data_IF_349839460271
#
_entry.id   IF_349839460271
#
_cell.length_a   1.000
_cell.length_b   1.000
_cell.length_c   1.000
_cell.angle_alpha   90.00
_cell.angle_beta   90.00
_cell.angle_gamma   90.00
#
_symmetry.space_group_name_H-M   'P 1'
#
loop_
_entity.id
_entity.type
_entity.pdbx_description
1 polymer ?
#
# COMPACT_ATOMS: atom_id res chain seq x y z
N UNK A 1 16.79 1.37 18.14
CA UNK A 1 16.94 0.69 16.53
C UNK A 1 17.34 1.71 15.60
N UNK A 2 18.82 1.39 14.45
CA UNK A 2 19.31 1.99 13.64
C UNK A 2 17.78 1.78 12.00
N UNK A 3 17.22 3.14 11.82
CA UNK A 3 16.59 2.72 10.27
C UNK A 3 17.62 1.54 9.27
N UNK A 4 16.96 0.58 8.88
CA UNK A 4 17.39 -0.27 8.17
C UNK A 4 16.82 0.17 6.72
N UNK A 5 17.27 0.11 5.51
CA UNK A 5 16.58 0.19 4.24
C UNK A 5 16.33 -1.27 3.77
N UNK A 6 15.11 -1.52 2.88
CA UNK A 6 15.02 -2.55 2.44
C UNK A 6 16.04 -3.02 1.01
N UNK A 7 16.50 -4.09 0.92
CA UNK A 7 17.16 -4.64 -0.08
C UNK A 7 16.53 -4.52 -1.19
N UNK A 8 17.35 -3.63 -2.34
CA UNK A 8 17.36 -3.55 -3.55
C UNK A 8 16.06 -5.01 -4.02
N UNK A 9 16.86 -6.47 -3.98
CA UNK A 9 16.02 -7.29 -4.86
C UNK A 9 14.73 -8.02 -3.73
N UNK A 10 14.42 -7.01 -3.66
CA UNK A 10 13.04 -7.00 -2.55
C UNK A 10 11.66 -6.30 -3.91
N UNK A 11 12.48 -5.61 -4.98
CA UNK A 11 11.61 -4.98 -5.58
C UNK A 11 11.47 -5.80 -6.59
N UNK A 12 10.13 -6.05 -7.57
CA UNK A 12 10.45 -6.42 -8.79
C UNK A 12 10.33 -5.43 -9.86
N UNK A 13 11.81 -4.98 -9.69
CA UNK A 13 11.70 -3.97 -11.21
C UNK A 13 11.95 -4.36 -12.41
N UNK A 14 11.43 -3.72 -13.59
CA UNK A 14 11.49 -4.54 -15.05
C UNK A 14 12.67 -3.99 -15.61
N UNK A 15 13.74 -4.81 -14.93
CA UNK A 15 14.63 -3.90 -15.49
C UNK A 15 15.27 -4.05 -16.84
N UNK A 16 15.28 -4.40 -17.59
CA UNK A 16 15.11 -4.55 -19.29
C UNK A 16 14.34 -3.43 -19.71
N UNK A 17 12.95 -3.05 -19.11
CA UNK A 17 12.27 -1.89 -19.39
C UNK A 17 12.76 -0.57 -18.73
N UNK A 18 13.58 -0.66 -17.59
CA UNK A 18 14.25 0.29 -16.81
C UNK A 18 15.33 1.00 -17.77
N UNK A 19 15.77 -0.37 -18.01
CA UNK A 19 17.02 0.16 -18.93
C UNK A 19 17.28 0.94 -20.49
N UNK A 20 15.63 0.07 -20.70
CA UNK A 20 15.55 0.60 -22.02
C UNK A 20 14.91 2.68 -22.10
N UNK A 21 14.59 2.72 -20.94
CA UNK A 21 13.93 4.08 -20.52
C UNK A 21 12.38 3.85 -21.29
N UNK A 22 12.09 2.83 -21.16
CA UNK A 22 10.59 2.49 -22.01
C UNK A 22 9.59 2.96 -20.90
N UNK A 23 9.81 3.63 -20.09
CA UNK A 23 8.87 3.88 -18.86
C UNK A 23 9.30 5.30 -18.72
N UNK A 24 10.45 6.46 -18.97
CA UNK A 24 11.10 7.52 -19.40
C UNK A 24 10.27 8.59 -20.24
N UNK A 25 10.09 9.39 -20.03
CA UNK A 25 9.76 10.42 -21.23
C UNK A 25 10.79 10.77 -22.16
N UNK A 26 10.02 11.16 -23.33
CA UNK A 26 11.17 11.23 -24.10
C UNK A 26 12.17 12.23 -24.19
N UNK A 27 12.03 13.52 -23.77
CA UNK A 27 12.66 14.08 -23.20
C UNK A 27 13.83 13.86 -22.62
N UNK A 28 13.69 13.17 -21.60
CA UNK A 28 14.92 12.56 -20.65
C UNK A 28 15.85 11.26 -21.48
N UNK A 29 15.08 10.53 -22.40
CA UNK A 29 16.09 10.21 -23.16
C UNK A 29 16.78 10.95 -24.12
N UNK A 30 16.07 11.51 -24.79
CA UNK A 30 17.15 12.76 -25.74
C UNK A 30 18.32 13.19 -25.27
N UNK A 31 17.64 14.38 -24.07
CA UNK A 31 18.74 14.67 -23.59
C UNK A 31 20.12 13.83 -22.84
N UNK A 32 20.17 12.70 -22.47
CA UNK A 32 21.02 11.60 -22.32
C UNK A 32 21.62 11.36 -23.61
N UNK A 33 21.01 10.82 -25.05
CA UNK A 33 21.29 11.13 -25.99
C UNK A 33 22.48 12.39 -26.91
N UNK A 34 22.11 13.52 -25.98
CA UNK A 34 22.80 14.52 -26.39
C UNK A 34 24.08 14.90 -25.89
N UNK A 35 23.73 14.79 -24.31
CA UNK A 35 25.51 14.42 -23.51
C UNK A 35 26.26 13.32 -24.17
N UNK A 36 25.72 12.35 -24.39
CA UNK A 36 26.42 11.53 -25.14
C UNK A 36 26.89 11.51 -26.56
N UNK A 37 26.45 11.93 -27.15
CA UNK A 37 26.83 12.72 -28.80
C UNK A 37 27.95 13.40 -28.37
N UNK A 38 27.61 14.82 -27.85
CA UNK A 38 28.07 15.51 -27.31
C UNK A 38 29.46 15.11 -26.82
N UNK A 39 29.88 14.63 -26.32
CA UNK A 39 30.92 13.65 -25.05
C UNK A 39 30.93 14.45 -23.98
N UNK A 40 29.70 14.71 -23.22
CA UNK A 40 30.06 16.02 -22.18
C UNK A 40 29.71 15.14 -21.22
N UNK A 41 30.82 15.23 -20.11
CA UNK A 41 30.32 14.54 -18.63
C UNK A 41 30.26 14.86 -17.64
N UNK A 42 29.02 15.71 -17.19
CA UNK A 42 29.35 16.83 -15.96
C UNK A 42 29.42 15.95 -15.08
N UNK A 43 29.47 16.18 -13.96
CA UNK A 43 29.53 16.32 -12.45
C UNK A 43 28.30 16.74 -11.98
N UNK A 44 26.73 15.98 -12.11
CA UNK A 44 25.91 17.34 -11.33
C UNK A 44 25.39 16.54 -10.16
N UNK A 45 24.71 17.72 -9.16
CA UNK A 45 24.30 17.18 -7.89
C UNK A 45 22.92 17.22 -8.60
N UNK A 46 22.09 16.26 -8.62
CA UNK A 46 20.81 15.94 -8.30
C UNK A 46 19.72 15.96 -7.60
N UNK A 47 18.85 17.05 -7.16
CA UNK A 47 18.40 17.00 -5.87
C UNK A 47 16.55 16.71 -6.14
N UNK A 48 16.25 15.32 -5.19
CA UNK A 48 14.53 15.79 -5.23
C UNK A 48 13.99 16.08 -3.93
N UNK A 49 12.43 16.42 -4.06
CA UNK A 49 11.98 17.29 -2.77
C UNK A 49 10.51 17.04 -3.03
N UNK A 50 9.86 16.64 -1.97
CA UNK A 50 8.22 17.18 -2.32
C UNK A 50 7.89 18.43 -2.44
N UNK A 51 6.41 18.63 -3.04
CA UNK A 51 5.63 19.80 -2.99
C UNK A 51 4.79 19.86 -2.46
N UNK A 52 4.91 19.43 -1.13
CA UNK A 52 4.03 19.60 0.51
C UNK A 52 4.88 18.78 1.52
N UNK A 53 4.35 19.75 2.35
CA UNK A 53 4.66 18.45 4.09
C UNK A 53 4.55 16.73 3.73
N UNK A 54 4.97 16.38 4.22
CA UNK A 54 4.29 14.59 3.37
C UNK A 54 5.26 13.86 4.47
N UNK A 55 5.15 12.94 4.44
CA UNK A 55 5.12 11.15 4.75
C UNK A 55 6.04 10.48 3.94
N UNK A 56 7.44 10.61 3.73
CA UNK A 56 8.42 10.50 2.74
C UNK A 56 8.21 8.79 2.33
N UNK A 57 8.17 7.92 1.27
CA UNK A 57 8.19 6.32 1.41
C UNK A 57 8.45 6.47 -0.77
N UNK A 58 8.83 5.34 -0.85
CA UNK A 58 9.34 4.94 -2.21
C UNK A 58 10.58 5.21 -2.28
N UNK A 59 11.68 5.98 -1.12
CA UNK A 59 13.04 5.76 -1.78
C UNK A 59 13.59 4.74 -1.96
N UNK A 60 13.53 3.57 -0.92
CA UNK A 60 13.95 2.09 -1.37
C UNK A 60 14.34 1.82 -2.59
N UNK A 61 12.55 1.56 -3.01
CA UNK A 61 12.35 1.38 -4.69
C UNK A 61 12.86 2.42 -5.63
N UNK A 62 12.94 3.56 -5.15
CA UNK A 62 14.02 4.49 -6.64
C UNK A 62 15.75 3.70 -6.43
N UNK A 63 15.85 3.90 -5.16
CA UNK A 63 17.06 3.33 -5.11
C UNK A 63 17.24 1.90 -5.72
N UNK A 64 16.60 1.20 -5.35
CA UNK A 64 16.38 -0.14 -6.36
C UNK A 64 16.25 -0.28 -7.78
N UNK A 65 15.32 0.92 -8.57
CA UNK A 65 15.23 1.48 -9.94
C UNK A 65 17.07 1.89 -10.27
N UNK A 66 17.62 2.89 -9.34
CA UNK A 66 18.58 3.88 -9.55
C UNK A 66 19.87 2.48 -9.83
N UNK A 67 19.81 1.36 -8.45
CA UNK A 67 20.52 0.18 -8.73
C UNK A 67 21.15 -0.58 -9.86
N UNK A 68 19.88 -0.75 -10.63
CA UNK A 68 19.56 -1.65 -11.72
C UNK A 68 19.83 -1.14 -12.89
N UNK A 69 19.79 0.41 -12.82
CA UNK A 69 19.60 1.03 -14.22
C UNK A 69 20.36 2.38 -14.57
N UNK A 70 21.53 2.55 -13.54
CA UNK A 70 22.51 3.40 -13.74
C UNK A 70 23.28 2.92 -14.51
N UNK A 71 23.64 3.28 -15.82
CA UNK A 71 24.60 2.82 -16.95
C UNK A 71 24.08 3.32 -18.39
N UNK A 72 24.71 1.94 -19.10
CA UNK A 72 24.65 2.73 -20.12
C UNK A 72 24.30 1.18 -21.60
N UNK A 73 24.22 0.72 -22.14
CA UNK A 73 24.17 -0.21 -23.01
C UNK A 73 25.69 0.38 -24.52
N UNK A 74 26.26 -0.45 -24.68
CA UNK A 74 27.70 -0.28 -25.05
C UNK A 74 27.37 -0.40 -26.75
N UNK A 75 26.46 -1.00 -27.12
CA UNK A 75 26.02 -1.02 -28.37
C UNK A 75 24.42 -0.50 -28.35
N UNK A 76 23.87 0.64 -28.15
CA UNK A 76 22.72 1.62 -28.27
C UNK A 76 21.54 0.21 -29.35
N UNK A 77 22.05 0.72 -30.43
CA UNK A 77 21.17 0.34 -31.60
C UNK A 77 20.71 -0.77 -31.48
N UNK A 78 21.89 -2.08 -31.14
CA UNK A 78 21.80 -3.41 -30.95
C UNK A 78 20.84 -3.64 -29.94
N UNK A 79 20.99 -3.19 -29.00
CA UNK A 79 20.03 -3.08 -28.12
C UNK A 79 18.92 -2.61 -27.98
N UNK A 80 18.65 -1.40 -28.89
CA UNK A 80 16.91 -1.19 -28.90
C UNK A 80 16.70 -2.17 -29.87
N UNK A 81 17.35 -2.61 -30.86
CA UNK A 81 16.84 -3.76 -31.49
C UNK A 81 16.42 -4.68 -31.05
N UNK A 82 17.40 -5.31 -30.02
CA UNK A 82 16.94 -6.89 -29.15
C UNK A 82 16.41 -6.68 -28.09
N UNK A 83 15.72 -5.14 -27.71
CA UNK A 83 14.39 -5.01 -26.56
C UNK A 83 13.40 -5.05 -27.16
N UNK A 84 13.49 -4.51 -28.71
CA UNK A 84 12.03 -4.32 -29.41
C UNK A 84 11.67 -6.10 -29.49
N UNK A 85 12.31 -7.40 -29.58
CA UNK A 85 12.78 -8.64 -30.77
C UNK A 85 11.93 -8.87 -28.81
N UNK A 86 12.49 -8.74 -27.68
CA UNK A 86 11.57 -9.07 -26.79
C UNK A 86 10.38 -8.61 -26.48
N UNK A 87 9.86 -7.85 -26.42
CA UNK A 87 8.63 -7.02 -26.74
C UNK A 87 7.71 -7.62 -27.38
N UNK A 88 8.37 -8.03 -28.96
CA UNK A 88 7.28 -8.84 -29.39
C UNK A 88 7.31 -10.36 -29.01
N UNK A 89 8.50 -10.82 -28.53
CA UNK A 89 7.93 -12.29 -28.33
C UNK A 89 7.16 -12.45 -25.95
N UNK A 90 7.23 -11.45 -25.97
CA UNK A 90 6.66 -10.63 -24.88
C UNK A 90 4.25 -10.87 -25.34
N UNK A 91 4.44 -10.09 -26.53
CA UNK A 91 3.21 -10.29 -26.96
C UNK A 91 3.47 -11.74 -27.72
N UNK A 92 3.55 -12.32 -27.92
CA UNK A 92 3.40 -13.95 -28.66
C UNK A 92 3.54 -14.90 -27.66
N UNK A 93 3.80 -14.68 -26.28
CA UNK A 93 3.53 -15.43 -25.20
C UNK A 93 2.58 -15.25 -24.73
N UNK A 94 2.01 -13.92 -24.35
CA UNK A 94 0.74 -13.56 -23.69
C UNK A 94 -0.53 -14.65 -25.10
N UNK A 95 -0.35 -14.23 -25.95
CA UNK A 95 -1.33 -15.00 -27.14
C UNK A 95 -1.09 -16.33 -27.35
N UNK A 96 -0.18 -17.31 -27.31
CA UNK A 96 0.05 -18.03 -27.27
C UNK A 96 -0.38 -19.37 -25.96
N UNK A 97 -0.50 -18.67 -24.74
CA UNK A 97 -0.58 -18.30 -23.38
C UNK A 97 -2.12 -19.11 -23.39
N UNK A 98 -2.89 -18.03 -23.69
CA UNK A 98 -4.57 -18.65 -24.04
C UNK A 98 -4.76 -19.85 -24.65
N UNK A 99 -4.45 -19.97 -25.70
CA UNK A 99 -3.86 -21.83 -26.33
C UNK A 99 -3.50 -22.93 -25.72
N UNK A 100 -2.62 -22.68 -24.78
CA UNK A 100 -1.86 -23.59 -23.66
C UNK A 100 -0.71 -24.69 -24.85
N UNK A 101 -0.71 -24.13 -26.06
CA UNK A 101 0.82 -24.59 -26.49
C UNK A 101 1.49 -24.17 -26.06
N UNK A 102 2.07 -25.81 -25.00
CA UNK A 102 3.46 -26.07 -24.46
C UNK A 102 4.85 -25.66 -25.14
N UNK A 103 5.14 -26.41 -26.17
CA UNK A 103 5.84 -26.55 -27.09
C UNK A 103 6.60 -25.12 -27.66
N UNK A 104 5.43 -24.27 -28.18
CA UNK A 104 5.95 -22.99 -28.71
C UNK A 104 6.17 -22.31 -27.59
N UNK A 105 5.65 -22.02 -26.08
CA UNK A 105 5.82 -21.48 -24.69
C UNK A 105 7.38 -22.18 -24.84
N UNK A 106 7.59 -22.91 -24.89
CA UNK A 106 8.98 -22.98 -24.26
C UNK A 106 10.03 -22.74 -25.05
N UNK A 107 9.60 -22.82 -27.02
CA UNK A 107 10.60 -22.34 -27.13
C UNK A 107 10.38 -20.10 -27.60
N UNK A 108 9.46 -19.94 -27.26
CA UNK A 108 9.57 -18.58 -26.97
C UNK A 108 10.02 -17.81 -25.39
N UNK A 109 10.24 -18.70 -24.43
CA UNK A 109 10.51 -18.20 -23.45
C UNK A 109 12.36 -18.53 -23.53
N UNK A 110 12.82 -19.49 -24.19
CA UNK A 110 14.10 -19.93 -24.69
C UNK A 110 14.78 -18.68 -25.55
N UNK A 111 14.10 -17.96 -26.31
CA UNK A 111 14.09 -17.50 -27.16
C UNK A 111 14.35 -15.93 -26.94
N UNK A 112 13.27 -15.64 -25.96
CA UNK A 112 13.45 -14.45 -25.14
C UNK A 112 14.28 -14.43 -24.04
N UNK A 113 14.62 -15.57 -22.92
CA UNK A 113 16.12 -16.17 -22.17
C UNK A 113 17.61 -15.15 -23.09
N UNK A 114 17.41 -15.92 -24.29
CA UNK A 114 19.18 -15.52 -25.23
C UNK A 114 18.74 -14.36 -25.11
N UNK A 115 17.84 -13.85 -25.73
CA UNK A 115 18.21 -12.37 -26.61
C UNK A 115 17.94 -11.26 -24.70
N UNK A 116 17.59 -11.60 -23.43
CA UNK A 116 17.89 -11.19 -22.38
C UNK A 116 19.83 -11.05 -21.79
N UNK A 117 20.06 -12.34 -22.52
CA UNK A 117 21.54 -12.64 -21.99
C UNK A 117 22.16 -12.14 -22.83
N UNK A 118 21.95 -11.79 -23.78
CA UNK A 118 22.83 -11.22 -24.95
C UNK A 118 22.80 -9.11 -24.39
N UNK A 119 21.42 -8.74 -23.90
CA UNK A 119 20.97 -7.67 -23.68
C UNK A 119 21.98 -7.12 -22.44
N UNK A 120 21.95 -7.90 -21.80
CA UNK A 120 23.01 -8.18 -20.43
C UNK A 120 24.28 -7.65 -20.91
N UNK A 121 24.90 -8.73 -22.05
CA UNK A 121 26.27 -8.60 -22.01
C UNK A 121 26.47 -6.83 -22.45
N UNK A 122 26.04 -6.24 -23.30
CA UNK A 122 25.89 -4.95 -24.15
C UNK A 122 25.79 -3.87 -22.48
N UNK A 123 25.51 -4.19 -21.29
CA UNK A 123 25.14 -3.04 -20.01
C UNK A 123 26.33 -2.99 -20.24
N UNK A 124 26.48 -1.65 -19.35
CA UNK A 124 28.04 -1.16 -18.62
C UNK A 124 27.24 -0.41 -17.29
N UNK A 125 27.09 -1.10 -16.60
CA UNK A 125 26.42 -0.68 -15.27
C UNK A 125 27.38 0.26 -14.41
N UNK A 126 27.30 1.64 -13.70
CA UNK A 126 27.65 2.57 -13.52
C UNK A 126 27.66 3.20 -12.20
N UNK A 127 26.79 2.36 -11.41
CA UNK A 127 26.33 2.62 -9.96
C UNK A 127 27.93 2.74 -9.27
N UNK A 128 28.59 2.70 -9.09
CA UNK A 128 29.74 2.97 -8.62
C UNK A 128 30.34 3.87 -8.85
N UNK A 129 29.73 5.00 -9.87
CA UNK A 129 29.73 6.10 -10.06
C UNK A 129 29.76 7.17 -9.94
N UNK A 130 28.75 6.81 -9.60
CA UNK A 130 27.38 7.76 -8.42
C UNK A 130 27.34 7.33 -7.15
N UNK A 131 27.29 9.20 -6.70
CA UNK A 131 27.10 9.50 -5.51
C UNK A 131 25.08 9.13 -5.15
N UNK A 132 24.53 8.50 -4.33
CA UNK A 132 23.11 8.98 -3.97
C UNK A 132 22.95 9.03 -2.12
N UNK A 133 22.57 9.94 -1.75
CA UNK A 133 22.10 10.45 -0.23
C UNK A 133 20.62 10.40 -0.22
N UNK A 134 19.91 9.84 0.71
CA UNK A 134 18.72 9.66 0.55
C UNK A 134 18.40 9.80 2.19
N UNK A 135 17.06 10.12 2.43
CA UNK A 135 16.08 9.64 3.82
C UNK A 135 15.89 8.26 4.07
N UNK A 136 15.40 8.06 5.08
CA UNK A 136 14.51 6.78 5.15
C UNK A 136 13.25 6.95 5.04
N UNK A 137 12.63 5.48 4.26
CA UNK A 137 10.84 5.29 4.39
C UNK A 137 10.51 5.62 5.56
N UNK A 138 9.36 6.19 6.15
CA UNK A 138 8.83 7.22 7.21
C UNK A 138 9.16 8.29 7.36
N UNK A 139 10.39 8.67 6.92
CA UNK A 139 11.12 9.98 7.64
C UNK A 139 9.73 11.17 7.17
N UNK A 140 9.74 12.41 7.82
CA UNK A 140 8.70 13.04 7.27
C UNK A 140 9.52 14.37 6.55
N UNK A 141 9.19 14.93 5.66
CA UNK A 141 9.84 16.28 5.15
C UNK A 141 9.07 17.34 4.51
N UNK A 142 9.41 18.71 5.05
CA UNK A 142 9.01 19.86 4.68
C UNK A 142 8.42 20.23 2.58
N UNK A 143 7.66 20.65 2.57
CA UNK A 143 7.50 21.20 1.05
C UNK A 143 9.06 22.34 0.90
N UNK A 144 9.50 21.36 -0.13
CA UNK A 144 10.98 21.63 -0.84
C UNK A 144 11.99 21.61 -0.12
N UNK A 145 12.00 20.64 0.61
CA UNK A 145 13.16 19.59 1.65
C UNK A 145 13.94 18.94 0.96
N UNK A 146 15.41 18.49 0.40
CA UNK A 146 16.05 17.44 0.07
C UNK A 146 15.35 16.45 0.46
N UNK A 147 14.72 15.43 -0.45
CA UNK A 147 14.65 14.04 0.07
C UNK A 147 15.47 12.97 -0.12
N UNK A 148 15.83 12.97 -1.52
CA UNK A 148 16.94 12.58 -2.12
C UNK A 148 17.93 13.45 -3.08
N UNK A 149 19.32 12.81 -3.20
CA UNK A 149 20.14 12.87 -4.29
C UNK A 149 21.19 12.46 -4.59
N UNK A 150 21.54 12.60 -6.62
CA UNK A 150 22.48 11.94 -7.28
C UNK A 150 23.19 12.75 -7.06
N UNK A 151 24.68 12.21 -6.61
CA UNK A 151 25.94 13.30 -7.27
C UNK A 151 26.59 12.48 -8.69
N UNK A 152 26.83 13.17 -10.04
CA UNK A 152 27.45 11.87 -11.15
C UNK A 152 27.33 12.55 -12.23
N UNK A 153 27.53 11.66 -13.40
CA UNK A 153 26.99 12.03 -14.85
C UNK A 153 25.76 11.74 -15.10
N UNK A 154 24.81 12.50 -15.23
CA UNK A 154 23.35 12.62 -16.08
C UNK A 154 23.34 11.52 -17.09
N UNK A 155 24.54 11.53 -17.78
CA UNK A 155 24.37 10.48 -18.77
C UNK A 155 24.57 9.15 -18.58
N UNK A 156 24.42 9.02 -16.93
CA UNK A 156 24.34 7.32 -16.10
C UNK A 156 23.15 7.25 -15.99
N UNK A 157 22.02 8.02 -15.24
CA UNK A 157 20.87 7.74 -14.30
C UNK A 157 20.16 8.67 -14.61
N UNK A 158 20.01 9.97 -16.00
CA UNK A 158 19.01 10.71 -16.22
C UNK A 158 18.09 10.62 -16.52
N UNK A 159 18.03 9.50 -17.60
CA UNK A 159 16.40 8.91 -18.35
C UNK A 159 15.72 8.21 -17.19
N UNK A 160 16.36 7.88 -16.19
CA UNK A 160 15.90 7.45 -15.05
C UNK A 160 14.61 8.72 -13.81
N UNK A 161 14.89 9.87 -14.35
CA UNK A 161 13.91 10.59 -13.29
C UNK A 161 12.66 10.23 -13.70
N UNK A 162 11.54 9.99 -14.43
CA UNK A 162 10.44 9.39 -14.79
C UNK A 162 10.05 8.78 -13.47
N UNK A 163 10.27 7.43 -13.82
CA UNK A 163 10.31 6.50 -12.73
C UNK A 163 10.44 6.58 -11.17
N UNK A 164 11.72 7.82 -10.92
CA UNK A 164 12.03 7.15 -9.79
C UNK A 164 10.87 8.57 -9.51
N UNK A 165 10.99 9.40 -9.48
CA UNK A 165 9.70 10.64 -9.38
C UNK A 165 8.43 9.75 -8.96
N UNK A 166 8.32 9.07 -10.00
CA UNK A 166 6.45 7.80 -9.84
C UNK A 166 6.57 7.51 -8.99
N UNK A 167 7.82 6.43 -8.36
CA UNK A 167 7.42 5.68 -7.34
C UNK A 167 7.62 6.47 -6.32
N UNK A 168 8.48 7.53 -6.03
CA UNK A 168 8.63 8.20 -4.73
C UNK A 168 6.68 9.10 -4.77
N UNK A 169 6.26 9.48 -5.63
CA UNK A 169 5.11 10.23 -5.63
C UNK A 169 4.06 9.39 -4.94
N UNK A 170 3.89 7.87 -5.55
CA UNK A 170 2.51 7.31 -5.36
C UNK A 170 2.92 6.91 -3.72
N UNK A 171 4.21 6.33 -3.47
CA UNK A 171 4.32 5.81 -2.06
C UNK A 171 4.43 6.98 -0.92
N UNK A 172 4.48 8.03 -1.94
CA UNK A 172 4.73 9.13 -0.52
C UNK A 172 3.42 9.72 -0.32
N UNK A 173 2.42 9.82 -1.17
CA UNK A 173 1.38 9.97 -1.42
C UNK A 173 0.25 9.12 -0.31
N UNK A 174 0.07 7.83 -0.18
CA UNK A 174 -0.04 6.72 0.38
C UNK A 174 0.32 6.74 1.63
N UNK A 175 1.34 7.32 1.80
CA UNK A 175 1.53 7.09 3.48
C UNK A 175 1.42 8.40 3.97
N UNK A 176 1.13 9.65 3.54
CA UNK A 176 0.93 10.66 4.40
C UNK A 176 -1.01 10.75 4.34
N UNK A 177 -1.66 10.33 3.71
CA UNK A 177 -2.76 9.71 3.83
C UNK A 177 -3.32 9.07 5.07
N UNK A 178 -2.81 7.74 5.13
CA UNK A 178 -2.31 6.83 6.21
C UNK A 178 -1.76 7.87 7.38
N UNK A 179 -0.67 8.32 7.19
CA UNK A 179 -0.38 8.47 8.40
C UNK A 179 -1.49 9.96 8.91
N UNK A 180 -2.24 10.50 8.55
CA UNK A 180 -3.39 11.53 9.18
C UNK A 180 -4.42 10.72 9.93
N UNK A 181 -4.73 9.52 9.21
CA UNK A 181 -5.63 8.69 9.38
C UNK A 181 -5.19 7.77 11.30
N UNK A 182 -3.44 7.49 10.80
CA UNK A 182 -3.46 6.82 12.02
C UNK A 182 -2.95 8.13 13.72
N UNK A 183 -2.30 8.83 13.10
CA UNK A 183 -2.42 10.05 14.21
C UNK A 183 -3.73 10.24 14.43
N UNK A 184 -5.19 10.40 13.52
CA UNK A 184 -6.35 10.86 14.28
C UNK A 184 -7.03 9.41 15.18
N UNK A 185 -6.47 8.38 14.88
CA UNK A 185 -6.96 7.18 15.57
C UNK A 185 -6.07 7.51 16.86
N UNK A 186 -5.05 8.06 17.70
CA UNK A 186 -4.78 8.39 18.91
C UNK A 186 -3.88 6.86 19.26
N UNK A 187 -3.50 5.73 19.01
CA UNK A 187 -2.94 4.58 19.09
C UNK A 187 -4.10 3.17 18.55
N UNK A 188 -5.28 3.47 18.27
CA UNK A 188 -6.10 2.27 18.01
C UNK A 188 -5.51 1.73 16.69
N UNK A 189 -5.26 0.45 15.97
CA UNK A 189 -5.43 -0.34 14.87
C UNK A 189 -6.19 0.61 13.54
N UNK A 190 -5.73 0.63 12.63
CA UNK A 190 -5.70 1.29 11.62
C UNK A 190 -5.93 -0.09 10.36
N UNK A 191 -6.87 -0.69 9.74
CA UNK A 191 -6.61 -1.38 9.13
C UNK A 191 -6.55 -1.15 7.40
N UNK A 192 -5.89 -1.08 6.80
CA UNK A 192 -5.53 -0.75 5.28
C UNK A 192 -6.50 -1.61 4.51
N UNK A 193 -7.68 -1.11 3.82
CA UNK A 193 -8.98 -1.82 2.73
C UNK A 193 -9.09 -0.97 1.77
N UNK A 194 -7.96 -0.54 1.17
CA UNK A 194 -7.44 0.40 0.44
C UNK A 194 -7.85 -0.09 -1.41
N UNK A 195 -7.53 -1.45 -1.43
CA UNK A 195 -6.58 -2.63 -2.27
C UNK A 195 -7.97 -2.28 -3.72
N UNK A 196 -8.87 -2.33 -3.65
CA UNK A 196 -10.08 -2.00 -4.70
C UNK A 196 -10.38 -0.76 -4.88
N UNK A 197 -9.74 0.61 -5.13
CA UNK A 197 -10.14 1.39 -5.03
C UNK A 197 -8.56 2.55 -5.91
N UNK A 198 -7.75 0.90 -6.39
CA UNK A 198 -6.79 1.87 -7.44
C UNK A 198 -6.14 0.32 -8.09
N UNK A 199 -5.61 0.44 -9.12
CA UNK A 199 -5.38 -0.33 -10.09
C UNK A 199 -4.16 -1.52 -9.61
N UNK A 200 -4.55 -2.59 -9.26
CA UNK A 200 -4.25 -3.87 -8.76
C UNK A 200 -2.52 -4.03 -8.59
N UNK A 201 -2.12 -3.59 -9.83
CA UNK A 201 -0.02 -3.61 -10.05
C UNK A 201 0.75 -2.81 -8.78
N UNK A 202 -0.67 -1.92 -7.88
CA UNK A 202 0.14 -1.11 -7.19
C UNK A 202 0.22 -1.59 -5.86
N UNK A 203 -0.50 -2.22 -5.27
CA UNK A 203 -0.81 -2.88 -4.14
C UNK A 203 0.71 -3.04 -3.10
N UNK A 204 1.65 -3.98 -3.95
CA UNK A 204 2.58 -3.68 -3.02
C UNK A 204 3.42 -2.33 -2.25
N UNK A 205 3.27 -1.57 -3.08
CA UNK A 205 4.02 -0.25 -3.12
C UNK A 205 2.89 0.63 -1.99
N UNK A 206 1.59 0.42 -2.32
CA UNK A 206 0.83 1.04 -1.37
C UNK A 206 0.83 0.24 -0.05
N UNK A 207 0.81 -0.99 0.42
CA UNK A 207 0.84 -1.38 1.61
C UNK A 207 1.93 -1.32 2.29
N UNK A 208 3.17 -0.99 1.44
CA UNK A 208 4.54 -0.50 2.45
C UNK A 208 4.34 0.44 3.00
N UNK A 209 3.95 1.60 1.77
CA UNK A 209 3.43 3.36 2.07
C UNK A 209 3.02 3.08 3.49
N UNK A 210 1.49 2.59 3.37
CA UNK A 210 0.69 2.06 4.76
C UNK A 210 1.33 1.66 6.63
N UNK A 211 1.76 0.74 5.91
CA UNK A 211 3.02 0.15 6.70
C UNK A 211 3.80 0.90 7.42
N UNK A 212 4.76 1.81 6.55
CA UNK A 212 5.67 3.03 6.98
C UNK A 212 5.23 4.25 7.80
N UNK A 213 3.57 4.03 7.33
CA UNK A 213 2.76 5.53 7.93
C UNK A 213 1.99 4.47 9.07
N UNK A 214 2.63 3.80 9.80
CA UNK A 214 2.08 3.17 10.48
C UNK A 214 0.48 2.13 10.86
N UNK A 215 0.35 1.93 9.62
CA UNK A 215 -1.35 1.11 9.67
C UNK A 215 -0.92 -0.14 10.33
N UNK A 216 -1.70 -0.89 10.79
CA UNK A 216 -2.18 -1.93 11.48
C UNK A 216 -1.10 -3.51 10.90
N UNK A 217 -2.54 -3.42 9.93
CA UNK A 217 -2.61 -4.34 9.08
C UNK A 217 -3.34 -4.28 8.01
N UNK A 218 -3.35 -5.11 6.45
CA UNK A 218 -3.38 -4.41 5.08
C UNK A 218 -4.63 -5.97 4.67
N UNK A 219 -4.89 -5.70 3.69
CA UNK A 219 -6.31 -6.58 3.21
C UNK A 219 -6.34 -7.34 2.26
N UNK A 220 -4.82 -7.43 1.52
CA UNK A 220 -4.73 -8.81 0.44
C UNK A 220 -3.33 -9.00 0.90
N UNK A 221 -2.91 -10.03 0.34
CA UNK A 221 -1.69 -10.71 0.78
C UNK A 221 -0.24 -9.87 -0.39
N UNK A 222 -1.00 -9.36 -1.38
CA UNK A 222 -0.04 -8.37 -2.53
C UNK A 222 0.31 -7.19 -1.20
N UNK A 223 -0.45 -6.44 -0.84
CA UNK A 223 -0.27 -5.73 -0.10
C UNK A 223 0.86 -5.48 0.67
N UNK A 224 0.90 -6.77 1.31
CA UNK A 224 2.02 -7.68 2.32
C UNK A 224 3.41 -8.00 1.72
N UNK A 225 3.35 -7.93 0.28
CA UNK A 225 5.05 -8.67 -0.50
C UNK A 225 6.30 -8.13 0.08
N UNK A 226 6.69 -7.13 -0.16
CA UNK A 226 7.28 -6.34 0.74
C UNK A 226 8.31 -6.71 1.89
N UNK A 227 6.75 -7.18 2.81
CA UNK A 227 7.69 -7.23 4.48
C UNK A 227 6.56 -8.82 4.82
N UNK A 228 6.40 -9.37 4.15
CA UNK A 228 5.93 -11.10 4.27
C UNK A 228 5.35 -11.66 5.49
N UNK A 229 3.63 -10.39 5.68
CA UNK A 229 3.06 -10.50 7.02
C UNK A 229 1.81 -11.09 6.09
N UNK A 230 0.72 -11.75 6.52
CA UNK A 230 -0.31 -12.37 6.16
C UNK A 230 -1.43 -11.46 6.45
N UNK A 231 -2.14 -11.28 5.25
CA UNK A 231 -3.15 -10.08 4.87
C UNK A 231 -4.22 -10.10 6.25
N UNK A 232 -5.19 -9.28 6.65
CA UNK A 232 -6.20 -8.96 7.49
C UNK A 232 -7.23 -8.78 6.77
N UNK A 233 -8.25 -10.16 6.83
CA UNK A 233 -10.06 -10.27 6.28
C UNK A 233 -10.94 -10.10 7.65
N UNK A 234 -12.12 -9.86 6.92
CA UNK A 234 -13.57 -9.96 7.83
C UNK A 234 -14.22 -11.09 7.41
N UNK A 235 -15.61 -11.43 7.40
CA UNK A 235 -16.49 -12.20 6.86
C UNK A 235 -17.16 -10.89 5.75
N UNK A 236 -17.02 -11.51 4.55
CA UNK A 236 -17.60 -10.17 4.07
C UNK A 236 -18.84 -10.59 3.38
N UNK A 237 -19.98 -9.60 3.21
CA UNK A 237 -21.43 -9.27 2.64
C UNK A 237 -21.33 -10.65 1.67
N UNK A 238 -20.71 -10.37 0.77
CA UNK A 238 -20.85 -11.90 -0.17
C UNK A 238 -21.05 -13.32 0.58
N UNK A 239 -20.40 -13.56 1.63
CA UNK A 239 -20.57 -14.76 2.26
C UNK A 239 -22.28 -14.67 2.93
N UNK A 240 -22.45 -13.78 3.49
CA UNK A 240 -23.81 -13.77 4.11
C UNK A 240 -24.81 -13.83 3.34
N UNK A 241 -24.65 -13.29 2.25
CA UNK A 241 -25.33 -13.73 0.66
C UNK A 241 -25.54 -15.04 0.51
N UNK A 242 -24.23 -16.03 0.03
CA UNK A 242 -24.41 -17.16 -0.45
C UNK A 242 -25.08 -17.99 1.00
N UNK A 243 -25.42 -17.57 2.12
CA UNK A 243 -25.48 -18.06 3.31
C UNK A 243 -27.31 -17.87 3.11
N UNK A 244 -27.56 -17.18 2.51
CA UNK A 244 -29.36 -16.70 1.76
C UNK A 244 -29.54 -15.70 3.15
N UNK A 245 -28.47 -14.70 3.43
CA UNK A 245 -28.65 -14.04 4.11
C UNK A 245 -28.39 -13.85 5.81
N UNK A 246 -28.25 -15.30 5.66
CA UNK A 246 -27.72 -15.38 7.37
C UNK A 246 -26.41 -14.93 7.92
N UNK A 247 -26.13 -14.22 8.35
CA UNK A 247 -24.86 -14.31 9.36
C UNK A 247 -24.37 -14.72 10.21
N UNK A 248 -25.35 -15.07 11.04
CA UNK A 248 -24.97 -16.75 12.17
C UNK A 248 -24.59 -17.83 11.11
N UNK A 249 -25.32 -18.31 10.16
CA UNK A 249 -24.78 -19.53 9.34
C UNK A 249 -23.41 -19.17 8.83
N UNK A 250 -23.30 -18.33 8.13
CA UNK A 250 -22.00 -17.21 7.38
C UNK A 250 -20.92 -17.48 8.72
N UNK A 251 -21.47 -17.03 9.92
CA UNK A 251 -20.13 -16.95 10.72
C UNK A 251 -19.74 -18.36 11.47
N UNK A 252 -20.54 -18.97 11.72
CA UNK A 252 -20.62 -20.68 12.08
C UNK A 252 -19.88 -21.11 10.53
N UNK A 253 -20.16 -21.13 9.45
CA UNK A 253 -19.69 -21.98 7.97
C UNK A 253 -18.02 -21.05 8.12
N UNK A 254 -17.63 -19.70 8.40
CA UNK A 254 -16.02 -19.32 8.20
C UNK A 254 -15.53 -19.75 9.67
N UNK A 255 -15.99 -20.24 10.85
CA UNK A 255 -15.10 -20.63 11.74
C UNK A 255 -15.08 -22.10 11.58
N UNK A 256 -15.43 -23.11 10.93
CA UNK A 256 -15.50 -24.65 10.84
C UNK A 256 -14.56 -24.38 9.61
N UNK A 257 -13.88 -23.73 8.44
CA UNK A 257 -13.80 -23.86 7.32
C UNK A 257 -12.29 -22.97 7.43
N UNK A 258 -11.96 -21.65 7.83
CA UNK A 258 -10.48 -20.99 8.07
C UNK A 258 -9.94 -21.31 9.43
N UNK A 259 -8.64 -20.88 8.82
CA UNK A 259 -7.43 -21.30 9.56
C UNK A 259 -7.78 -21.03 11.26
N UNK A 260 -7.50 -21.73 12.32
CA UNK A 260 -7.37 -21.42 13.57
C UNK A 260 -7.08 -20.07 14.17
N UNK A 261 -5.79 -19.48 13.81
CA UNK A 261 -5.23 -18.62 13.51
C UNK A 261 -5.90 -17.10 13.17
N UNK A 262 -7.16 -17.21 12.50
CA UNK A 262 -7.25 -16.04 12.00
C UNK A 262 -8.79 -15.57 12.84
N UNK A 263 -8.86 -14.62 13.46
CA UNK A 263 -9.91 -13.71 14.28
C UNK A 263 -10.74 -13.40 13.27
N UNK A 264 -12.26 -14.24 13.89
CA UNK A 264 -13.65 -14.28 13.50
C UNK A 264 -14.17 -12.57 13.44
N UNK A 265 -14.01 -11.91 12.62
CA UNK A 265 -14.86 -10.64 12.24
C UNK A 265 -15.70 -10.75 11.78
N UNK A 266 -17.01 -10.52 12.33
CA UNK A 266 -18.33 -10.83 11.76
C UNK A 266 -19.08 -9.29 11.53
N UNK A 267 -19.59 -9.57 10.33
CA UNK A 267 -20.06 -8.08 9.88
C UNK A 267 -21.92 -8.36 10.15
N UNK A 268 -22.67 -7.30 10.60
CA UNK A 268 -23.74 -7.42 11.29
C UNK A 268 -24.37 -6.39 10.29
N UNK A 269 -23.84 -5.41 9.86
CA UNK A 269 -24.96 -4.37 9.38
C UNK A 269 -26.02 -4.57 8.04
N UNK A 270 -26.02 -6.42 7.55
CA UNK A 270 -26.76 -6.98 7.05
C UNK A 270 -28.32 -6.82 6.88
N UNK A 271 -28.93 -6.82 8.23
CA UNK A 271 -30.11 -6.72 8.34
C UNK A 271 -30.84 -5.05 8.87
N UNK A 272 -29.76 -3.89 8.48
CA UNK A 272 -29.93 -2.57 8.98
C UNK A 272 -30.45 -2.62 10.34
N UNK A 273 -29.61 -3.67 11.39
CA UNK A 273 -29.92 -3.76 12.64
C UNK A 273 -28.91 -4.30 13.34
N UNK A 274 -27.20 -3.29 13.92
CA UNK A 274 -26.23 -4.23 13.74
C UNK A 274 -26.24 -4.73 15.33
N UNK A 275 -27.25 -4.08 16.51
CA UNK A 275 -27.12 -4.67 17.50
C UNK A 275 -27.95 -5.66 17.92
N UNK A 276 -29.06 -6.08 17.28
CA UNK A 276 -29.83 -7.03 16.69
C UNK A 276 -28.74 -8.45 16.60
N UNK A 277 -28.70 -7.74 15.05
CA UNK A 277 -27.75 -8.75 14.26
C UNK A 277 -26.82 -9.20 15.78
N UNK A 278 -25.91 -8.80 16.06
CA UNK A 278 -25.04 -9.23 16.51
C UNK A 278 -25.34 -9.97 18.03
N UNK A 279 -26.57 -9.35 18.60
CA UNK A 279 -26.89 -10.54 19.92
C UNK A 279 -27.62 -11.81 19.02
N UNK A 280 -28.33 -11.76 17.77
CA UNK A 280 -28.83 -13.00 17.44
C UNK A 280 -27.19 -13.99 16.79
N UNK A 281 -25.94 -13.49 16.54
CA UNK A 281 -24.54 -14.14 15.88
C UNK A 281 -24.35 -14.61 17.04
N UNK A 282 -23.70 -13.74 18.29
CA UNK A 282 -23.73 -14.46 19.57
C UNK A 282 -24.70 -15.89 20.44
N UNK A 283 -25.94 -15.55 20.25
CA UNK A 283 -26.59 -16.72 20.78
C UNK A 283 -26.70 -17.46 19.75
N UNK A 284 -26.74 -17.60 18.35
CA UNK A 284 -27.01 -19.11 17.41
C UNK A 284 -25.25 -19.78 17.96
N UNK A 285 -23.97 -18.86 17.76
CA UNK A 285 -22.32 -19.11 17.90
C UNK A 285 -22.38 -19.72 19.29
N UNK A 286 -22.87 -19.46 20.05
CA UNK A 286 -22.99 -20.44 21.26
C UNK A 286 -23.40 -21.18 21.41
N UNK A 287 -24.64 -21.48 20.85
CA UNK A 287 -25.49 -22.55 20.97
C UNK A 287 -24.94 -23.96 20.60
N UNK A 288 -24.38 -23.28 19.07
CA UNK A 288 -23.51 -24.03 18.12
C UNK A 288 -21.94 -24.94 19.00
N UNK A 289 -21.82 -24.02 19.55
CA UNK A 289 -20.34 -24.06 20.45
C UNK A 289 -20.09 -24.94 21.64
N UNK A 290 -21.48 -24.29 22.67
CA UNK A 290 -21.37 -24.71 23.87
C UNK A 290 -22.21 -26.40 23.97
N UNK A 291 -23.46 -26.33 23.02
CA UNK A 291 -24.24 -27.64 22.61
C UNK A 291 -25.67 -26.97 24.28
N UNK A 292 -25.59 -25.43 24.24
CA UNK A 292 -26.66 -25.71 25.51
C UNK A 292 -27.60 -23.93 24.77
N UNK A 293 -28.51 -23.99 25.45
CA UNK A 293 -29.17 -22.72 25.13
C UNK A 293 -28.43 -21.23 25.72
N UNK A 294 -28.29 -20.40 24.73
CA UNK A 294 -28.33 -18.59 25.00
C UNK A 294 -29.17 -18.28 25.65
N UNK A 295 -29.28 -17.55 26.84
CA UNK A 295 -30.42 -16.98 27.43
C UNK A 295 -30.04 -15.20 27.62
N UNK A 296 -30.06 -14.31 26.64
CA UNK A 296 -29.88 -13.22 26.64
C UNK A 296 -30.04 -12.36 27.91
N UNK A 297 -28.55 -11.99 28.43
CA UNK A 297 -28.81 -11.34 30.05
C UNK A 297 -28.60 -12.16 31.52
N UNK A 298 -28.83 -13.45 30.59
CA UNK A 298 -28.45 -14.48 31.66
C UNK A 298 -27.38 -15.69 31.57
N UNK A 299 -27.13 -15.97 30.30
CA UNK A 299 -26.15 -16.77 29.81
C UNK A 299 -24.76 -16.00 29.43
N UNK A 300 -23.58 -16.05 30.54
CA UNK A 300 -22.32 -15.00 30.11
C UNK A 300 -21.84 -15.61 28.66
N UNK A 301 -21.43 -14.91 27.24
CA UNK A 301 -21.14 -15.19 26.63
C UNK A 301 -19.30 -15.06 26.54
N UNK A 302 -18.74 -15.07 27.38
CA UNK A 302 -17.51 -14.68 27.19
C UNK A 302 -16.46 -16.58 26.85
N UNK A 303 -16.98 -17.50 27.10
CA UNK A 303 -16.49 -18.68 26.41
C UNK A 303 -16.05 -18.51 24.86
N UNK A 304 -17.15 -18.10 24.09
CA UNK A 304 -17.21 -17.69 22.64
C UNK A 304 -16.45 -16.08 22.10
N UNK A 305 -16.06 -15.45 22.80
CA UNK A 305 -15.08 -14.56 23.01
C UNK A 305 -13.88 -13.96 23.18
N UNK A 306 -13.01 -13.50 21.65
CA UNK A 306 -12.11 -13.60 21.80
C UNK A 306 -10.77 -14.05 20.26
N UNK A 307 -9.94 -14.17 20.61
CA UNK A 307 -9.09 -14.35 19.32
C UNK A 307 -9.33 -16.30 18.54
N UNK A 308 -9.20 -16.37 17.86
CA UNK A 308 -8.89 -17.49 17.15
C UNK A 308 -10.27 -18.44 16.30
N UNK A 309 -9.93 -20.08 15.97
CA UNK A 309 -11.25 -20.66 15.83
C UNK A 309 -12.83 -20.91 17.59
N UNK A 310 -13.54 -21.19 17.14
CA UNK A 310 -14.26 -21.55 18.06
C UNK A 310 -14.77 -20.40 19.08
N UNK A 311 -14.50 -19.07 18.40
CA UNK A 311 -14.77 -17.96 18.92
C UNK A 311 -14.73 -16.31 18.44
N UNK A 312 -15.69 -15.54 18.46
CA UNK A 312 -15.38 -14.86 18.18
C UNK A 312 -14.80 -13.74 18.66
N UNK A 313 -14.16 -13.01 17.93
CA UNK A 313 -13.22 -11.41 18.45
C UNK A 313 -13.89 -10.25 17.94
N UNK A 314 -14.69 -10.50 17.32
CA UNK A 314 -15.58 -8.61 17.50
C UNK A 314 -16.55 -8.48 15.86
N UNK A 315 -17.03 -7.87 16.09
CA UNK A 315 -18.14 -7.46 15.61
C UNK A 315 -17.55 -6.04 14.45
N UNK A 316 -18.04 -5.88 12.85
CA UNK A 316 -17.73 -5.23 12.41
C UNK A 316 -18.96 -4.26 11.81
N UNK A 317 -18.97 -3.47 12.00
CA UNK A 317 -19.79 -1.97 11.56
C UNK A 317 -19.56 -1.17 10.17
N UNK A 318 -20.36 -1.84 9.11
CA UNK A 318 -20.46 -1.29 8.19
C UNK A 318 -21.73 -0.43 7.44
N UNK A 319 -22.38 -0.36 8.38
CA UNK A 319 -23.67 0.77 7.94
C UNK A 319 -23.58 1.70 6.70
N UNK A 320 -23.95 1.65 5.67
CA UNK A 320 -24.05 2.27 4.00
C UNK A 320 -23.58 4.03 4.47
N UNK A 321 -23.13 4.88 3.94
CA UNK A 321 -23.18 6.58 4.62
C UNK A 321 -24.93 7.17 4.16
N UNK A 322 -25.68 6.36 3.79
CA UNK A 322 -27.20 6.93 3.08
C UNK A 322 -27.95 6.60 3.77
N UNK A 323 -27.42 5.46 4.84
CA UNK A 323 -28.86 4.25 5.83
C UNK A 323 -28.65 5.03 7.32
N UNK A 324 -29.65 4.97 7.64
CA UNK A 324 -29.56 5.04 9.29
C UNK A 324 -29.44 3.54 9.92
N UNK A 325 -29.09 3.09 10.65
CA UNK A 325 -29.35 1.58 11.23
C UNK A 325 -30.07 1.79 12.43
N UNK A 326 -31.52 0.90 12.34
CA UNK A 326 -32.59 0.61 13.16
C UNK A 326 -32.81 1.56 14.38
N UNK A 327 -31.31 1.27 15.33
CA UNK A 327 -31.05 1.09 16.47
C UNK A 327 -30.81 2.88 16.98
N UNK A 328 -30.35 3.44 15.37
CA UNK A 328 -30.17 5.17 15.95
C UNK A 328 -31.44 5.87 15.81
N UNK A 329 -31.65 6.96 16.67
CA UNK A 329 -32.91 8.11 16.46
C UNK A 329 -32.61 8.89 15.79
N UNK A 330 -33.61 8.60 14.97
CA UNK A 330 -33.80 9.99 13.59
C UNK A 330 -33.35 11.10 13.89
N UNK A 331 -32.47 12.29 13.45
CA UNK A 331 -31.77 13.45 13.60
C UNK A 331 -31.70 13.97 12.41
N UNK A 332 -30.26 14.48 11.78
CA UNK A 332 -30.20 14.80 10.29
C UNK A 332 -28.58 13.69 10.03
N UNK A 333 -28.04 14.15 9.25
CA UNK A 333 -26.71 13.39 8.76
C UNK A 333 -25.67 12.65 9.58
N UNK A 334 -25.78 13.76 10.64
CA UNK A 334 -24.84 13.10 11.68
C UNK A 334 -25.49 11.53 12.06
N UNK A 335 -26.51 11.18 11.86
CA UNK A 335 -27.25 10.08 12.13
C UNK A 335 -27.32 8.98 11.33
N UNK A 336 -26.65 9.08 10.11
CA UNK A 336 -26.56 8.56 8.84
C UNK A 336 -25.00 7.08 9.02
N UNK A 337 -25.35 6.23 8.01
CA UNK A 337 -23.72 5.54 8.54
C UNK A 337 -23.22 5.18 10.11
N UNK A 338 -22.17 4.30 10.10
CA UNK A 338 -21.45 3.97 11.08
C UNK A 338 -21.56 5.51 11.94
N UNK A 339 -22.27 6.13 13.00
CA UNK A 339 -22.10 6.86 13.68
C UNK A 339 -22.20 6.45 15.44
N UNK A 340 -21.34 7.87 16.01
CA UNK A 340 -21.05 7.45 17.51
C UNK A 340 -22.25 6.89 18.05
N UNK A 341 -23.47 7.64 18.08
CA UNK A 341 -24.47 7.22 18.72
C UNK A 341 -24.85 5.16 18.41
N UNK A 342 -24.85 5.13 17.41
CA UNK A 342 -24.88 3.63 17.27
C UNK A 342 -23.35 3.02 17.61
N UNK A 343 -22.55 2.92 17.95
CA UNK A 343 -21.31 2.55 18.49
C UNK A 343 -21.95 2.56 20.18
N UNK A 344 -22.52 3.72 20.82
CA UNK A 344 -22.53 3.55 22.37
C UNK A 344 -23.72 3.03 22.60
N UNK A 345 -24.62 2.86 22.10
CA UNK A 345 -25.63 1.97 22.12
C UNK A 345 -25.58 0.76 21.89
N UNK A 346 -24.68 0.12 20.77
CA UNK A 346 -24.11 -0.83 21.01
C UNK A 346 -23.60 -1.72 21.75
N UNK A 347 -22.17 -0.55 22.74
CA UNK A 347 -21.47 -1.27 23.54
C UNK A 347 -22.34 -1.42 25.10
N UNK A 348 -22.97 -0.28 25.06
CA UNK A 348 -24.08 -0.62 26.27
C UNK A 348 -24.92 -1.82 26.03
N UNK A 349 -25.38 -1.91 25.29
CA UNK A 349 -26.22 -3.42 25.13
C UNK A 349 -25.60 -4.59 25.36
N UNK A 350 -24.25 -4.50 24.35
CA UNK A 350 -23.29 -5.57 24.66
C UNK A 350 -22.54 -5.62 25.62
N UNK A 351 -22.23 -4.77 26.58
CA UNK A 351 -21.85 -4.38 28.07
C UNK A 351 -23.36 -5.41 29.36
N UNK A 352 -24.58 -4.67 28.97
CA UNK A 352 -26.12 -5.47 29.34
C UNK A 352 -25.99 -7.09 29.57
N UNK A 353 -25.47 -7.28 28.54
CA UNK A 353 -25.75 -8.92 27.62
C UNK A 353 -24.29 -9.98 28.30
N UNK A 354 -23.23 -8.57 29.05
CA UNK A 354 -22.27 -9.81 29.38
C UNK A 354 -21.21 -9.68 28.45
N UNK A 355 -21.09 -9.44 27.31
CA UNK A 355 -19.47 -9.41 26.01
C UNK A 355 -19.14 -7.77 26.00
N UNK A 356 -18.64 -8.08 27.25
CA UNK A 356 -17.80 -6.74 27.50
C UNK A 356 -16.53 -6.74 26.60
N UNK A 357 -16.22 -7.99 26.33
CA UNK A 357 -14.91 -8.33 25.28
C UNK A 357 -15.03 -8.20 24.37
N UNK A 358 -15.90 -8.46 23.65
CA UNK A 358 -16.28 -8.37 21.95
C UNK A 358 -15.87 -7.13 21.80
N UNK A 359 -14.89 -6.98 20.71
CA UNK A 359 -14.43 -5.89 19.95
C UNK A 359 -15.26 -5.27 19.03
N UNK A 360 -15.46 -3.98 18.65
CA UNK A 360 -16.12 -3.47 17.81
C UNK A 360 -15.31 -2.47 16.75
N UNK A 361 -15.05 -3.01 15.79
CA UNK A 361 -14.43 -2.93 14.53
C UNK A 361 -15.76 -1.71 13.52
N UNK A 362 -14.94 -0.36 13.44
CA UNK A 362 -15.59 0.48 12.85
C UNK A 362 -15.15 0.76 10.96
N UNK A 363 -16.27 0.62 10.01
CA UNK A 363 -15.28 1.12 8.27
C UNK A 363 -17.02 1.55 8.01
N UNK A 364 -16.60 1.65 6.50
CA UNK A 364 -17.77 2.42 5.81
C UNK A 364 -17.64 3.87 5.76
N UNK A 365 -16.78 4.60 5.07
CA UNK A 365 -16.38 5.78 4.79
C UNK A 365 -15.40 7.23 6.13
N UNK A 366 -14.65 5.89 6.85
CA UNK A 366 -14.05 6.88 7.47
C UNK A 366 -12.51 7.71 6.60
N UNK A 367 -12.32 8.76 7.58
CA UNK A 367 -11.29 9.35 7.50
C UNK A 367 -10.69 9.98 8.50
N UNK A 368 -9.60 11.02 8.58
CA UNK A 368 -8.97 11.46 9.70
C UNK A 368 -10.23 12.21 10.38
N UNK A 369 -10.73 13.50 9.65
CA UNK A 369 -11.93 14.22 10.18
C UNK A 369 -12.88 13.06 11.46
N UNK A 370 -13.19 11.80 10.66
CA UNK A 370 -14.29 11.02 11.52
C UNK A 370 -13.84 10.77 12.48
N UNK A 371 -13.05 9.90 12.18
CA UNK A 371 -12.09 9.20 13.32
C UNK A 371 -11.68 9.94 14.66
N UNK A 372 -11.17 11.09 14.19
CA UNK A 372 -10.91 12.35 15.38
C UNK A 372 -12.63 13.16 16.17
N UNK A 373 -13.23 12.84 15.01
CA UNK A 373 -14.37 12.87 16.18
C UNK A 373 -15.14 11.93 16.89
N UNK A 374 -14.60 10.02 16.48
CA UNK A 374 -14.78 9.61 17.23
C UNK A 374 -14.00 9.41 18.46
N UNK A 375 -12.44 9.81 18.39
CA UNK A 375 -11.83 9.67 19.59
C UNK A 375 -11.90 11.20 20.20
N UNK A 376 -12.47 12.04 20.03
CA UNK A 376 -12.78 13.20 20.99
C UNK A 376 -13.89 12.82 21.91
N UNK A 377 -15.13 12.05 21.12
CA UNK A 377 -15.86 11.86 21.74
C UNK A 377 -16.44 10.61 22.67
N UNK A 378 -14.67 9.59 22.52
CA UNK A 378 -14.55 8.65 23.97
C UNK A 378 -15.31 7.71 22.93
N UNK A 379 -15.80 7.36 21.21
CA UNK A 379 -16.50 6.18 21.08
C UNK A 379 -16.19 5.59 21.69
N UNK A 380 -16.53 3.70 21.72
CA UNK A 380 -16.02 3.11 22.19
C UNK A 380 -15.55 1.37 20.86
N UNK A 381 -14.73 2.01 20.29
CA UNK A 381 -14.38 1.53 19.14
C UNK A 381 -12.88 1.10 19.44
N UNK A 382 -12.69 -0.22 18.84
CA UNK A 382 -11.49 -0.92 18.75
C UNK A 382 -10.86 -0.68 17.68
N UNK A 383 -10.93 -0.56 16.63
CA UNK A 383 -10.29 -0.53 15.37
C UNK A 383 -10.93 -0.18 14.19
N UNK A 384 -9.84 0.31 12.99
CA UNK A 384 -11.08 1.55 12.06
C UNK A 384 -10.76 0.75 10.92
N UNK A 385 -11.38 0.46 9.89
CA UNK A 385 -10.80 0.07 8.67
C UNK A 385 -11.13 1.26 7.76
N UNK A 386 -10.53 1.38 7.14
CA UNK A 386 -10.09 2.81 5.78
C UNK A 386 -10.25 2.65 4.85
N UNK A 387 -10.62 2.71 3.61
CA UNK A 387 -10.54 2.60 2.06
C UNK A 387 -10.14 3.61 1.23
N UNK A 388 -11.09 4.65 0.60
CA UNK A 388 -10.61 5.65 -0.36
C UNK A 388 -9.72 6.19 0.20
N UNK A 389 -10.51 7.22 1.24
CA UNK A 389 -9.76 8.09 1.89
C UNK A 389 -8.06 8.00 2.07
N UNK A 390 -7.84 6.67 2.06
CA UNK A 390 -5.95 6.49 2.29
C UNK A 390 -5.21 6.74 0.85
N UNK A 391 -6.26 6.80 -0.10
CA UNK A 391 -5.57 7.44 -1.67
C UNK A 391 -5.73 8.48 -2.21
N UNK A 392 -6.63 9.21 -1.64
CA UNK A 392 -7.09 10.70 -2.16
C UNK A 392 -5.89 11.90 -2.03
N UNK A 393 -5.08 11.73 -1.04
CA UNK A 393 -4.07 12.45 -1.27
C UNK A 393 -3.09 12.74 -2.49
N UNK A 394 -2.58 13.80 -2.74
CA UNK A 394 -1.64 13.68 -3.63
C UNK A 394 -0.36 14.47 -3.72
N UNK A 395 0.48 13.94 -3.52
CA UNK A 395 1.95 14.24 -3.29
C UNK A 395 2.56 14.46 -4.33
N UNK A 396 3.21 15.53 -5.26
CA UNK A 396 3.95 15.37 -6.41
C UNK A 396 5.72 15.14 -5.32
N UNK A 397 6.39 15.00 -6.60
CA UNK A 397 8.03 15.16 -6.08
C UNK A 397 8.72 15.96 -6.90
N UNK A 398 9.53 16.28 -7.43
CA UNK A 398 10.00 16.92 -8.06
C UNK A 398 11.23 17.28 -7.84
N UNK A 399 12.57 16.53 -9.12
CA UNK A 399 14.32 17.17 -9.58
C UNK A 399 14.39 18.24 -10.23
N UNK A 400 15.45 18.89 -9.50
CA UNK A 400 16.60 19.62 -10.00
C UNK A 400 17.66 19.32 -10.12
N UNK A 401 18.40 19.94 -11.06
CA UNK A 401 20.08 19.79 -10.69
C UNK A 401 20.25 21.62 -10.18
N UNK A 402 20.77 21.58 -9.05
CA UNK A 402 21.39 22.82 -8.20
C UNK A 402 22.89 23.10 -8.58
N UNK A 403 23.98 22.15 -8.64
CA UNK A 403 24.94 22.09 -9.12
C UNK A 403 25.62 21.50 -10.06
N UNK A 404 26.31 22.01 -11.36
CA UNK A 404 27.62 21.46 -12.04
C UNK A 404 28.93 21.48 -12.03
N UNK A 405 29.46 20.44 -11.96
CA UNK A 405 31.04 20.65 -11.57
C UNK A 405 31.14 21.24 -10.55
N UNK A 406 30.99 21.15 -9.27
CA UNK A 406 30.47 21.92 -8.30
C UNK A 406 30.29 23.48 -8.19
N UNK A 407 30.04 24.01 -8.78
CA UNK A 407 29.45 25.52 -9.04
C UNK A 407 27.76 25.28 -9.07
N UNK A 408 27.09 26.29 -8.48
CA UNK A 408 26.02 26.73 -8.40
C UNK A 408 25.35 26.93 -10.08
N UNK A 409 24.45 25.92 -10.36
CA UNK A 409 23.53 25.94 -11.38
C UNK A 409 22.50 25.06 -11.34
N UNK A 410 20.96 25.69 -11.26
CA UNK A 410 19.76 25.98 -11.30
C UNK A 410 19.10 26.77 -11.83
N UNK A 411 18.17 25.65 -12.51
CA UNK A 411 16.31 26.85 -12.86
C UNK A 411 16.45 27.97 -12.17
N UNK A 412 15.69 29.04 -12.64
CA UNK A 412 15.70 30.00 -11.94
C UNK A 412 14.19 30.45 -10.64
N UNK A 413 14.95 30.48 -9.14
CA UNK A 413 13.90 29.37 -8.53
C UNK A 413 14.04 28.67 -7.35
N UNK A 414 15.10 27.87 -8.08
CA UNK A 414 15.38 26.33 -7.51
C UNK A 414 17.01 26.62 -7.40
N UNK A 415 17.70 26.12 -5.91
CA UNK A 415 19.22 26.68 -5.22
C UNK A 415 19.13 24.93 -4.44
N UNK A 416 20.14 24.97 -4.08
CA UNK A 416 21.08 23.79 -3.56
C UNK A 416 20.02 24.00 -2.08
N UNK A 417 19.63 23.14 -1.63
CA UNK A 417 18.28 23.02 0.04
C UNK A 417 19.63 22.11 0.53
N UNK A 418 19.34 22.06 2.09
CA UNK A 418 19.92 21.66 3.27
C UNK A 418 19.99 19.85 2.79
N UNK A 419 21.36 19.47 2.97
CA UNK A 419 21.23 18.01 2.56
C UNK A 419 21.73 16.96 4.22
N UNK A 420 21.97 17.89 5.07
CA UNK A 420 22.31 17.31 6.44
C UNK A 420 21.68 16.34 7.14
N UNK A 421 20.17 16.01 6.78
CA UNK A 421 19.60 14.49 7.06
C UNK A 421 20.09 14.01 6.07
N UNK A 422 20.92 13.49 4.79
CA UNK A 422 20.45 13.05 4.40
C UNK A 422 21.88 11.77 4.35
N UNK A 423 21.37 10.69 4.68
CA UNK A 423 22.97 9.74 4.87
C UNK A 423 23.11 9.01 3.03
N UNK A 424 24.30 8.79 3.52
CA UNK A 424 24.66 8.20 1.65
C UNK A 424 24.21 6.49 1.69
N UNK A 425 23.89 6.09 1.00
CA UNK A 425 23.26 4.99 0.46
C UNK A 425 24.42 4.35 0.34
N UNK A 426 24.82 2.97 1.02
CA UNK A 426 25.51 2.12 1.05
C UNK A 426 24.77 0.77 0.40
N UNK A 427 24.98 -0.58 -0.19
CA UNK A 427 24.45 -1.37 -0.47
C UNK A 427 24.99 -2.29 -0.54
N UNK A 428 24.57 -3.06 0.39
CA UNK A 428 25.52 -4.69 0.73
C UNK A 428 25.57 -5.66 -0.30
#
# INVERSE_FOLDING_TARGET
MRKKRLDPRVFKVPIDRIRAGYYSDKYFTRYVKVLKLDNRHPRVLYQFFPRKDAIIVGLDEAISILRYGTGYYRDEEKADSMFREILNIEREIQAVAYDYDRMRLEQLYKKKWDLRERLNELWVDKWNEIEVKALYDGDSAKENEPIMTIEGDPAYFGYLETVVLGVIARATSTATAVHKVVKAAKGKPILFFSARFDHYWIQATDGYAALKAGAFGVSTDANADYWGVESMGTIPHALIAAYDGSTSEAALAFDRHIEPHVNRIVLVDWENDCIGTTIKVLKDFYEAMMGRRFVVGETDPDPIIGPGKGRIWGVRFDTSKSLRDRSVTPKDESSLGVCPELVWKARQEFDRIGAKNLKIIVSSGFNAEKIELFEKLEVPVDAYGVGSALLEEKIQITADIVEVNGKPCAKYGRKKGDLSRLEKVILD
#
